data_IF_366135852766
#
_entry.id   IF_366135852766
#
_cell.length_a   1.000
_cell.length_b   1.000
_cell.length_c   1.000
_cell.angle_alpha   90.00
_cell.angle_beta   90.00
_cell.angle_gamma   90.00
#
_symmetry.space_group_name_H-M   'P 1'
#
loop_
_entity.id
_entity.type
_entity.pdbx_description
1 polymer ?
#
# COMPACT_ATOMS: atom_id res chain seq x y z
N UNK A 1 10.54 -5.17 -28.20
CA UNK A 1 9.45 -5.73 -27.17
C UNK A 1 7.98 -4.68 -27.11
N UNK A 2 7.37 -4.85 -27.26
CA UNK A 2 6.24 -3.33 -27.54
C UNK A 2 5.92 -3.20 -25.88
N UNK A 3 6.02 -2.23 -25.01
CA UNK A 3 5.73 -1.90 -23.80
C UNK A 3 4.28 -2.31 -23.70
N UNK A 4 4.30 -3.29 -22.30
CA UNK A 4 3.12 -3.87 -22.21
C UNK A 4 2.48 -2.53 -21.78
N UNK A 5 1.29 -2.13 -22.26
CA UNK A 5 0.34 -1.19 -21.78
C UNK A 5 -0.17 -1.49 -20.79
N UNK A 6 -0.34 -0.59 -19.28
CA UNK A 6 -0.98 -1.33 -18.16
C UNK A 6 -1.95 -0.21 -18.12
N UNK A 7 -2.96 -0.25 -17.03
CA UNK A 7 -3.80 0.51 -16.35
C UNK A 7 -3.44 0.62 -14.97
N UNK A 8 -4.45 1.66 -14.16
CA UNK A 8 -3.65 2.12 -12.79
C UNK A 8 -5.13 2.01 -12.07
N UNK A 9 -4.33 1.43 -10.75
CA UNK A 9 -5.38 1.32 -9.78
C UNK A 9 -5.05 2.22 -8.74
N UNK A 10 -6.49 2.93 -8.76
CA UNK A 10 -5.60 4.21 -7.42
C UNK A 10 -6.46 3.75 -6.08
N UNK A 11 -5.43 3.66 -5.11
CA UNK A 11 -5.69 3.35 -3.77
C UNK A 11 -5.86 5.00 -2.98
N UNK A 12 -6.79 5.05 -1.82
CA UNK A 12 -7.17 6.12 -1.32
C UNK A 12 -7.02 5.96 0.26
N UNK A 13 -5.76 6.02 0.54
CA UNK A 13 -5.57 5.63 2.02
C UNK A 13 -5.71 7.18 3.14
N UNK A 14 -7.11 6.32 3.20
CA UNK A 14 -7.63 7.63 4.71
C UNK A 14 -7.41 7.05 6.20
N UNK A 15 -6.97 6.05 6.17
CA UNK A 15 -6.20 5.35 7.82
C UNK A 15 -6.03 6.45 8.40
N UNK A 16 -6.14 5.99 9.95
CA UNK A 16 -5.38 6.67 11.08
C UNK A 16 -4.47 7.47 10.80
N UNK A 17 -3.67 8.67 11.42
CA UNK A 17 -2.55 8.86 11.46
C UNK A 17 -1.35 7.63 12.40
N UNK A 18 -0.23 8.08 11.44
CA UNK A 18 0.66 7.27 12.19
C UNK A 18 0.96 5.42 11.67
N UNK A 19 -0.31 5.10 10.78
CA UNK A 19 -0.44 3.67 10.08
C UNK A 19 0.27 4.22 8.74
N UNK A 20 -0.11 2.77 8.03
CA UNK A 20 1.22 2.34 6.80
C UNK A 20 0.02 1.91 5.98
N UNK A 21 -0.06 1.78 4.86
CA UNK A 21 -0.80 0.68 3.88
C UNK A 21 -0.04 0.35 2.71
N UNK A 22 0.32 -1.18 2.69
CA UNK A 22 0.73 -1.75 1.45
C UNK A 22 -0.39 -2.46 0.70
N UNK A 23 -0.22 -2.48 -0.89
CA UNK A 23 -1.03 -3.83 -1.34
C UNK A 23 -0.06 -4.04 -2.44
N UNK A 24 -0.13 -5.23 -2.31
CA UNK A 24 0.10 -6.23 -3.50
C UNK A 24 -0.86 -6.84 -4.51
N UNK A 25 -0.83 -6.66 -5.97
CA UNK A 25 -1.49 -7.20 -6.36
C UNK A 25 -1.14 -8.82 -6.99
N UNK A 26 -1.59 -9.55 -6.56
CA UNK A 26 -1.14 -10.96 -6.88
C UNK A 26 -2.64 -11.50 -7.71
N UNK A 27 -1.72 -12.27 -8.39
CA UNK A 27 -2.77 -13.93 -9.41
C UNK A 27 -3.29 -14.40 -8.56
N UNK A 28 -4.00 -15.37 -9.29
CA UNK A 28 -5.41 -16.56 -8.62
C UNK A 28 -4.31 -17.66 -8.21
N UNK A 29 -3.00 -17.76 -8.47
CA UNK A 29 -2.19 -18.59 -8.36
C UNK A 29 -1.27 -18.09 -6.91
N UNK A 30 -1.68 -16.84 -6.65
CA UNK A 30 -0.79 -16.04 -5.53
C UNK A 30 0.77 -15.74 -5.67
N UNK A 31 0.75 -15.62 -6.98
CA UNK A 31 2.24 -14.89 -7.42
C UNK A 31 1.93 -13.28 -7.52
N UNK A 32 2.73 -12.74 -6.86
CA UNK A 32 3.04 -10.88 -6.96
C UNK A 32 3.29 -10.65 -8.49
N UNK A 33 2.25 -9.75 -8.97
CA UNK A 33 2.20 -9.00 -9.90
C UNK A 33 2.90 -7.55 -9.52
N UNK A 34 2.34 -6.70 -8.59
CA UNK A 34 3.48 -5.66 -8.66
C UNK A 34 2.74 -4.88 -7.56
N UNK A 35 3.58 -4.20 -6.32
CA UNK A 35 3.63 -3.69 -4.72
C UNK A 35 3.04 -2.11 -4.72
N UNK A 36 2.83 -1.71 -3.76
CA UNK A 36 3.32 -0.27 -3.73
C UNK A 36 2.66 0.22 -2.52
N UNK A 37 2.38 1.15 -1.43
CA UNK A 37 2.42 1.57 0.12
C UNK A 37 2.45 2.97 -0.49
N UNK A 38 1.48 3.33 0.90
CA UNK A 38 2.63 4.47 1.20
C UNK A 38 1.74 4.95 2.78
N UNK A 39 2.05 6.46 3.83
CA UNK A 39 1.98 6.37 4.50
C UNK A 39 0.38 6.52 4.40
N UNK A 40 -0.78 6.60 5.95
CA UNK A 40 -2.16 7.54 6.17
C UNK A 40 -2.24 9.11 5.20
N UNK A 41 -3.38 8.97 4.80
CA UNK A 41 -3.60 10.44 4.06
C UNK A 41 -2.85 10.80 2.84
N UNK A 42 -1.90 9.43 2.49
CA UNK A 42 -1.32 9.96 0.98
C UNK A 42 -1.92 8.73 0.70
N UNK A 43 -2.56 9.03 -0.49
CA UNK A 43 -2.89 8.45 -2.12
C UNK A 43 -1.56 7.43 -2.63
N UNK A 44 -1.93 6.37 -3.11
CA UNK A 44 -0.60 5.41 -3.96
C UNK A 44 -1.38 5.09 -5.38
N UNK A 45 -0.75 4.79 -6.15
CA UNK A 45 -1.23 3.73 -6.90
C UNK A 45 -0.42 2.20 -7.50
N UNK A 46 -1.55 1.01 -8.12
CA UNK A 46 -0.91 0.34 -8.94
C UNK A 46 -0.97 0.31 -10.29
N UNK A 47 0.16 0.01 -11.00
CA UNK A 47 0.17 -0.38 -12.55
C UNK A 47 0.29 -1.42 -12.80
N UNK A 48 -1.10 -2.12 -13.24
CA UNK A 48 -1.35 -3.63 -13.63
C UNK A 48 -1.23 -3.55 -15.09
N UNK A 49 -0.72 -5.06 -15.35
CA UNK A 49 -0.45 -5.25 -17.26
C UNK A 49 -1.54 -5.74 -17.54
N UNK A 50 -1.89 -4.96 -18.65
CA UNK A 50 -3.14 -4.95 -19.67
C UNK A 50 -3.29 -6.89 -19.80
N UNK A 51 -2.24 -7.93 -20.05
CA UNK A 51 -2.40 -8.85 -19.91
C UNK A 51 -3.06 -9.42 -18.67
N UNK A 52 -3.02 -8.95 -17.63
CA UNK A 52 -3.77 -9.45 -16.58
C UNK A 52 -5.26 -9.61 -16.40
N UNK A 53 -5.96 -10.78 -16.58
CA UNK A 53 -7.29 -10.60 -16.75
C UNK A 53 -7.94 -10.52 -15.27
N UNK A 54 -7.76 -11.23 -14.38
CA UNK A 54 -7.96 -10.78 -13.07
C UNK A 54 -6.48 -11.23 -11.85
N UNK A 55 -7.13 -10.25 -10.93
CA UNK A 55 -6.28 -10.59 -10.09
C UNK A 55 -6.95 -10.01 -8.36
N UNK A 56 -6.34 -10.62 -7.43
CA UNK A 56 -6.60 -9.82 -6.01
C UNK A 56 -5.52 -9.13 -5.48
N UNK A 57 -6.38 -7.86 -4.78
CA UNK A 57 -5.42 -6.62 -4.10
C UNK A 57 -5.43 -7.46 -2.57
N UNK A 58 -4.07 -7.75 -1.94
CA UNK A 58 -4.11 -8.27 -1.01
C UNK A 58 -3.72 -6.57 0.01
N UNK A 59 -4.60 -6.06 1.16
CA UNK A 59 -3.82 -5.30 2.19
C UNK A 59 -3.23 -5.52 3.09
N UNK A 60 -1.86 -5.03 3.29
CA UNK A 60 -1.03 -4.60 4.52
C UNK A 60 -1.62 -3.79 5.44
N UNK A 61 -1.21 -3.43 6.74
CA UNK A 61 -1.49 -2.20 7.29
C UNK A 61 -0.28 -2.68 8.52
N UNK A 62 0.25 -1.11 8.64
CA UNK A 62 1.02 -1.17 9.83
C UNK A 62 0.65 -0.58 10.78
N UNK A 63 0.41 -0.28 12.13
CA UNK A 63 0.42 1.02 13.00
C UNK A 63 2.08 0.93 14.05
N UNK A 64 1.83 2.44 14.07
CA UNK A 64 3.56 2.76 15.00
C UNK A 64 2.50 3.32 16.17
N UNK A 65 2.89 2.91 17.52
CA UNK A 65 2.41 3.25 18.48
C UNK A 65 3.45 4.56 18.61
N UNK A 66 2.70 5.84 18.51
CA UNK A 66 3.96 6.97 19.38
C UNK A 66 4.50 6.65 21.20
N UNK A 67 5.12 6.43 21.48
CA UNK A 67 5.24 6.60 22.29
C UNK A 67 6.09 7.73 22.89
N UNK A 68 5.18 8.40 23.77
CA UNK A 68 5.15 9.97 24.14
C UNK A 68 6.44 9.74 25.39
N UNK A 69 7.67 10.07 25.12
CA UNK A 69 8.72 9.95 26.35
C UNK A 69 8.48 11.29 26.95
N UNK A 70 7.59 10.86 27.90
CA UNK A 70 7.72 12.11 29.48
C UNK A 70 8.98 12.12 30.09
N UNK A 71 9.53 13.68 29.61
CA UNK A 71 10.93 13.98 29.92
C UNK A 71 10.37 14.34 31.24
N UNK A 72 10.69 13.39 32.10
CA UNK A 72 10.07 14.40 33.58
C UNK A 72 11.60 14.84 34.51
N UNK A 73 12.05 15.93 33.60
CA UNK A 73 12.86 16.59 34.07
C UNK A 73 12.67 17.90 34.55
N UNK A 74 11.25 17.86 35.54
CA UNK A 74 10.85 19.04 36.44
C UNK A 74 10.67 18.39 37.85
N UNK A 75 11.79 18.53 38.51
CA UNK A 75 11.71 19.21 39.88
C UNK A 75 13.63 18.57 41.01
#
# INVERSE_FOLDING_TARGET
MSPIEGHTVWIHNKLEWGTWAGVDAITEDGKKITSNWSISHKGFHLTIPDDTSSYYLHFGLISFEEYTLVNNNEK
#
